data_IF_605347097957
#
_entry.id   IF_605347097957
#
_cell.length_a   1.000
_cell.length_b   1.000
_cell.length_c   1.000
_cell.angle_alpha   90.00
_cell.angle_beta   90.00
_cell.angle_gamma   90.00
#
_symmetry.space_group_name_H-M   'P 1'
#
loop_
_entity.id
_entity.type
_entity.pdbx_description
1 polymer ?
#
# COMPACT_ATOMS: atom_id res chain seq x y z
N UNK A 1 -57.82 15.93 -30.80
CA UNK A 1 -57.10 17.30 -30.62
C UNK A 1 -57.02 17.96 -29.67
N UNK A 2 -55.91 17.84 -28.49
CA UNK A 2 -54.52 18.09 -29.06
C UNK A 2 -53.58 17.02 -28.12
N UNK A 3 -52.20 17.20 -28.54
CA UNK A 3 -51.37 16.14 -28.51
C UNK A 3 -50.75 17.21 -27.21
N UNK A 4 -50.22 16.06 -25.62
CA UNK A 4 -49.44 16.62 -25.33
C UNK A 4 -48.23 16.13 -25.59
N UNK A 5 -47.13 16.95 -25.65
CA UNK A 5 -45.45 17.11 -25.90
C UNK A 5 -44.61 16.46 -24.76
N UNK A 6 -43.15 15.79 -24.97
CA UNK A 6 -42.52 15.22 -24.24
C UNK A 6 -41.85 16.39 -23.31
N UNK A 7 -41.29 15.79 -21.76
CA UNK A 7 -40.17 15.98 -21.25
C UNK A 7 -39.64 15.38 -20.64
N UNK A 8 -38.70 13.97 -21.12
CA UNK A 8 -37.54 13.19 -20.67
C UNK A 8 -36.99 13.88 -19.74
N UNK A 9 -36.88 13.72 -18.34
CA UNK A 9 -36.12 14.29 -17.38
C UNK A 9 -34.69 13.30 -17.43
N UNK A 10 -33.48 13.76 -18.22
CA UNK A 10 -32.53 12.88 -17.61
C UNK A 10 -32.00 12.86 -16.36
N UNK A 11 -31.95 12.05 -15.39
CA UNK A 11 -31.38 11.92 -13.81
C UNK A 11 -31.42 10.44 -13.59
N UNK A 12 -30.49 9.88 -12.68
CA UNK A 12 -28.71 10.24 -12.73
C UNK A 12 -28.07 8.79 -12.78
N UNK A 13 -26.98 8.29 -13.51
CA UNK A 13 -26.39 7.18 -13.16
C UNK A 13 -25.63 7.92 -11.63
N UNK A 14 -26.27 7.36 -11.03
CA UNK A 14 -25.37 7.69 -9.56
C UNK A 14 -24.54 5.92 -9.90
N UNK A 15 -23.19 6.32 -10.20
CA UNK A 15 -22.18 5.57 -10.24
C UNK A 15 -21.98 5.46 -8.72
N UNK A 16 -22.26 4.72 -7.97
CA UNK A 16 -21.64 4.33 -6.34
C UNK A 16 -20.23 3.90 -6.83
N UNK A 17 -19.43 5.10 -7.15
CA UNK A 17 -18.21 4.82 -6.65
C UNK A 17 -17.95 3.98 -5.43
N UNK A 18 -18.10 2.71 -4.52
CA UNK A 18 -17.74 1.70 -4.11
C UNK A 18 -16.63 2.84 -2.88
N UNK A 19 -16.65 2.54 -2.17
CA UNK A 19 -15.23 2.85 -0.75
C UNK A 19 -14.09 2.84 -1.63
N UNK A 20 -13.37 3.05 -2.63
CA UNK A 20 -11.92 2.85 -2.72
C UNK A 20 -11.40 3.20 -0.93
N UNK A 21 -11.17 2.22 -0.52
CA UNK A 21 -10.55 2.27 0.48
C UNK A 21 -9.20 3.11 0.66
N UNK A 22 -9.47 4.30 0.77
CA UNK A 22 -8.54 5.42 1.13
C UNK A 22 -7.07 5.55 1.80
N UNK A 23 -6.05 5.24 0.80
CA UNK A 23 -4.58 4.90 1.33
C UNK A 23 -4.57 5.27 2.87
N UNK A 24 -4.02 4.91 4.00
CA UNK A 24 -4.09 5.87 5.44
C UNK A 24 -3.60 6.97 5.55
N UNK A 25 -3.53 7.85 6.05
CA UNK A 25 -2.90 9.46 5.81
C UNK A 25 -1.49 9.35 6.76
N UNK A 26 -0.40 9.86 6.62
CA UNK A 26 0.65 10.39 7.53
C UNK A 26 0.33 10.41 8.69
N UNK A 27 -0.54 11.19 8.90
CA UNK A 27 -1.04 11.61 10.30
C UNK A 27 -1.83 10.34 11.18
N UNK A 28 -2.27 9.43 10.23
CA UNK A 28 -3.15 8.78 11.06
C UNK A 28 -2.22 6.98 10.96
N UNK A 29 -1.40 7.17 10.98
CA UNK A 29 -0.21 5.92 11.28
C UNK A 29 1.39 7.16 12.12
N UNK A 30 1.21 8.09 12.29
CA UNK A 30 2.22 8.75 13.20
C UNK A 30 1.06 8.66 14.26
N UNK A 31 0.94 7.72 15.21
CA UNK A 31 0.17 7.86 16.21
C UNK A 31 0.56 8.42 17.46
N UNK A 32 1.79 8.42 17.88
CA UNK A 32 2.52 9.22 18.67
C UNK A 32 2.43 10.94 18.59
N UNK A 33 2.42 11.16 17.23
CA UNK A 33 2.32 12.14 16.74
C UNK A 33 4.11 13.04 16.64
N UNK A 34 5.16 12.07 16.73
CA UNK A 34 6.39 12.72 16.48
C UNK A 34 6.78 13.00 15.03
N UNK A 35 6.19 13.33 14.35
CA UNK A 35 6.40 13.42 13.18
C UNK A 35 6.85 12.75 12.28
N UNK A 36 7.18 11.30 12.77
CA UNK A 36 7.71 10.01 11.80
C UNK A 36 6.69 9.00 11.98
N UNK A 37 6.57 7.80 10.97
CA UNK A 37 5.90 6.20 11.26
C UNK A 37 7.26 5.38 11.71
N UNK A 38 7.37 4.68 12.76
CA UNK A 38 8.05 3.93 13.22
C UNK A 38 7.44 2.32 12.54
N UNK A 39 8.40 1.50 12.19
CA UNK A 39 8.05 -0.27 12.61
C UNK A 39 6.37 -0.57 12.93
N UNK A 40 6.53 -0.28 14.46
CA UNK A 40 5.32 -0.42 15.26
C UNK A 40 3.87 -0.18 14.65
N UNK A 41 4.32 1.44 14.37
CA UNK A 41 2.68 1.84 13.44
C UNK A 41 2.42 1.62 12.13
N UNK A 42 3.26 1.25 11.39
CA UNK A 42 3.38 0.85 10.03
C UNK A 42 1.99 -0.18 9.77
N UNK A 43 3.17 -1.81 10.55
CA UNK A 43 2.98 -3.45 10.73
C UNK A 43 1.37 -3.54 10.66
N UNK A 44 0.89 -2.70 11.46
CA UNK A 44 -1.09 -2.93 11.79
C UNK A 44 -1.53 -2.93 10.81
N UNK A 45 -0.83 -1.42 9.64
CA UNK A 45 -1.87 -1.24 8.66
C UNK A 45 -1.44 -1.36 7.13
N UNK A 46 -0.40 -2.17 7.08
CA UNK A 46 0.14 -2.89 5.79
C UNK A 46 -0.75 -4.24 5.83
N UNK A 47 -2.34 -4.00 4.85
CA UNK A 47 -3.20 -5.21 4.98
C UNK A 47 -2.55 -6.34 3.16
N UNK A 48 -1.84 -5.44 2.37
CA UNK A 48 -1.45 -6.02 1.30
C UNK A 48 -0.62 -7.19 1.39
N UNK A 49 -0.32 -7.96 2.19
CA UNK A 49 0.62 -9.27 2.52
C UNK A 49 -0.07 -10.42 1.96
N UNK A 50 -1.08 -10.50 1.63
CA UNK A 50 -2.14 -11.18 0.70
C UNK A 50 -2.27 -10.79 -0.67
N UNK A 51 -2.15 -9.84 -1.11
CA UNK A 51 -2.06 -9.19 -2.55
C UNK A 51 -0.75 -10.06 -3.10
N UNK A 52 0.58 -10.35 -2.68
CA UNK A 52 1.49 -10.47 -2.74
C UNK A 52 2.10 -11.89 -2.41
N UNK A 53 1.11 -12.44 -1.92
CA UNK A 53 1.32 -14.11 -1.38
C UNK A 53 0.14 -14.55 -2.54
N UNK A 54 0.46 -15.63 -3.29
CA UNK A 54 -0.33 -15.60 -4.98
C UNK A 54 -0.95 -16.57 -4.98
N UNK A 55 -0.11 -18.07 -4.31
CA UNK A 55 -0.50 -19.24 -3.83
C UNK A 55 -1.41 -19.50 -2.32
N UNK A 56 -1.39 -18.19 -1.68
CA UNK A 56 -1.95 -18.16 -0.18
C UNK A 56 -1.36 -19.33 0.60
N UNK A 57 -0.06 -19.44 0.68
CA UNK A 57 0.42 -20.07 1.61
C UNK A 57 1.37 -19.80 2.65
N UNK A 58 0.98 -18.46 3.09
CA UNK A 58 1.10 -17.65 4.12
C UNK A 58 3.00 -16.90 3.90
N UNK A 59 3.23 -17.71 3.30
CA UNK A 59 4.85 -16.52 3.18
C UNK A 59 5.09 -16.40 1.68
N UNK A 60 5.97 -15.85 1.24
CA UNK A 60 6.25 -15.00 -0.38
C UNK A 60 7.78 -15.85 -0.56
N UNK A 61 7.36 -16.34 -1.73
CA UNK A 61 8.32 -17.47 -2.13
C UNK A 61 9.36 -16.62 -3.34
N UNK A 62 10.13 -17.12 -3.67
CA UNK A 62 11.15 -16.32 -4.43
C UNK A 62 10.46 -16.25 -5.72
N UNK A 63 9.53 -16.68 -6.18
CA UNK A 63 8.84 -16.67 -7.90
C UNK A 63 7.81 -15.42 -7.46
N UNK A 64 6.95 -15.11 -6.23
CA UNK A 64 6.37 -14.41 -5.68
C UNK A 64 6.75 -13.12 -5.81
N UNK A 65 8.36 -12.93 -5.00
CA UNK A 65 9.44 -11.79 -4.63
C UNK A 65 9.76 -11.35 -5.60
N UNK A 66 10.12 -11.71 -6.69
CA UNK A 66 10.22 -11.42 -8.28
C UNK A 66 9.11 -10.37 -8.73
N UNK A 67 8.29 -10.82 -8.45
CA UNK A 67 7.03 -10.50 -9.16
C UNK A 67 6.54 -8.67 -8.52
N UNK A 68 7.42 -8.68 -6.98
CA UNK A 68 6.51 -7.40 -6.11
C UNK A 68 7.37 -6.30 -7.13
N UNK A 69 6.16 -5.31 -7.27
CA UNK A 69 6.50 -3.87 -8.12
C UNK A 69 7.71 -2.65 -7.95
N UNK A 70 7.94 -3.00 -6.49
CA UNK A 70 8.42 -2.18 -5.22
C UNK A 70 9.84 -3.12 -4.95
N UNK A 71 10.17 -4.09 -5.28
CA UNK A 71 11.16 -4.87 -4.98
C UNK A 71 12.48 -4.06 -5.40
N UNK A 72 13.67 -3.35 -4.36
CA UNK A 72 14.36 -2.49 -4.81
C UNK A 72 16.09 -3.10 -4.27
N UNK A 73 15.40 -4.28 -3.47
CA UNK A 73 16.49 -5.56 -2.99
C UNK A 73 16.52 -6.70 -3.32
N UNK A 74 17.52 -7.55 -3.09
CA UNK A 74 17.48 -9.37 -3.59
C UNK A 74 16.64 -9.52 -2.63
N UNK A 75 16.20 -10.76 -2.81
CA UNK A 75 15.16 -11.81 -1.78
C UNK A 75 16.19 -11.79 -0.63
N UNK A 76 17.35 -12.43 -0.74
CA UNK A 76 18.11 -12.53 0.49
C UNK A 76 18.32 -11.21 1.49
N UNK A 77 17.94 -10.28 1.21
CA UNK A 77 17.85 -9.06 2.17
C UNK A 77 16.95 -9.12 2.86
N UNK A 78 15.35 -9.76 2.17
CA UNK A 78 14.61 -9.93 3.02
C UNK A 78 14.13 -11.50 4.17
N UNK A 79 14.62 -12.66 3.55
CA UNK A 79 14.60 -13.82 4.13
C UNK A 79 16.44 -13.50 4.80
N UNK A 80 15.85 -13.33 6.20
CA UNK A 80 16.71 -12.93 7.59
C UNK A 80 17.01 -13.78 8.18
N UNK A 81 16.31 -15.04 8.26
CA UNK A 81 16.44 -16.47 8.89
C UNK A 81 17.03 -17.57 8.10
N UNK A 82 17.35 -17.28 6.78
CA UNK A 82 18.15 -17.89 5.53
C UNK A 82 16.90 -19.12 5.55
N UNK A 83 15.80 -19.31 5.62
CA UNK A 83 15.14 -20.54 5.53
C UNK A 83 14.48 -20.92 3.98
N UNK A 84 14.87 -19.90 3.04
CA UNK A 84 14.43 -19.74 1.70
C UNK A 84 12.84 -19.08 1.65
N UNK A 85 11.86 -18.68 2.13
CA UNK A 85 10.91 -18.09 2.11
C UNK A 85 10.95 -17.07 2.96
N UNK A 86 9.71 -16.12 2.85
CA UNK A 86 9.99 -14.77 3.30
C UNK A 86 8.44 -15.04 4.21
N UNK A 87 8.52 -14.85 5.67
CA UNK A 87 7.76 -14.72 6.59
C UNK A 87 6.65 -13.24 6.28
N UNK A 88 5.75 -13.26 6.89
CA UNK A 88 4.76 -11.75 7.19
C UNK A 88 5.87 -10.78 7.85
N UNK A 89 6.81 -11.28 9.14
CA UNK A 89 7.59 -10.64 9.97
C UNK A 89 8.87 -9.84 9.15
N UNK A 90 9.25 -10.72 8.20
CA UNK A 90 10.69 -10.56 7.21
C UNK A 90 9.67 -9.90 5.98
N UNK A 91 8.77 -9.81 5.63
CA UNK A 91 7.93 -9.20 4.71
C UNK A 91 8.02 -7.80 4.80
N UNK A 92 7.18 -7.63 6.20
CA UNK A 92 7.29 -5.87 7.06
C UNK A 92 8.08 -5.38 7.23
N UNK A 93 9.29 -5.87 7.87
CA UNK A 93 10.57 -5.62 7.65
C UNK A 93 11.49 -5.30 6.69
N UNK A 94 11.40 -6.05 5.45
CA UNK A 94 12.27 -5.81 4.07
C UNK A 94 11.81 -4.63 3.77
N UNK A 95 10.17 -4.49 3.45
CA UNK A 95 9.42 -3.57 3.17
C UNK A 95 9.69 -1.80 3.83
N UNK A 96 9.54 -1.92 5.00
CA UNK A 96 9.82 -1.05 6.09
C UNK A 96 11.69 -0.13 5.70
N UNK A 97 12.59 -1.61 5.04
CA UNK A 97 13.61 -0.68 5.06
C UNK A 97 13.95 -0.64 3.42
N UNK A 98 12.94 -1.11 2.59
CA UNK A 98 13.07 -0.56 0.94
C UNK A 98 12.62 0.96 0.88
N UNK A 99 11.98 2.03 2.13
CA UNK A 99 11.78 3.04 1.90
C UNK A 99 12.90 3.58 2.80
N UNK A 100 12.84 3.61 3.89
CA UNK A 100 13.89 3.84 5.22
C UNK A 100 15.19 3.83 4.70
N UNK A 101 15.55 5.17 3.91
CA UNK A 101 16.59 5.45 3.15
C UNK A 101 17.61 5.91 3.87
N UNK A 102 17.64 6.53 4.88
CA UNK A 102 18.70 6.72 6.02
C UNK A 102 19.07 5.67 6.94
N UNK A 103 17.57 4.95 7.11
CA UNK A 103 18.02 3.25 8.25
C UNK A 103 17.76 3.90 9.17
N UNK A 104 17.19 4.67 9.88
CA UNK A 104 17.07 5.39 11.23
C UNK A 104 16.12 4.33 12.16
N UNK A 105 15.20 3.50 11.55
CA UNK A 105 14.17 2.88 11.92
C UNK A 105 12.59 4.38 11.82
N UNK A 106 12.53 4.57 10.91
CA UNK A 106 11.63 6.13 10.94
C UNK A 106 11.22 6.38 9.46
N UNK A 107 10.28 6.66 9.19
CA UNK A 107 10.16 6.99 7.80
C UNK A 107 9.56 8.74 8.12
N UNK A 108 10.07 9.64 7.49
CA UNK A 108 9.68 11.07 7.21
C UNK A 108 8.51 10.82 6.47
N UNK A 109 8.03 11.68 6.60
CA UNK A 109 7.07 12.29 5.18
C UNK A 109 7.30 12.19 3.88
N UNK A 110 8.78 12.44 3.49
CA UNK A 110 8.84 11.96 2.31
C UNK A 110 9.12 11.00 2.32
N UNK A 111 9.63 9.77 2.91
CA UNK A 111 9.94 8.30 2.55
C UNK A 111 8.15 7.59 2.78
N UNK A 112 7.46 8.17 3.37
CA UNK A 112 6.10 7.63 3.50
C UNK A 112 5.26 8.11 1.85
N UNK A 113 5.49 9.27 1.41
CA UNK A 113 4.60 9.75 0.43
C UNK A 113 5.57 8.93 -0.75
N UNK A 114 7.27 8.41 -0.84
CA UNK A 114 7.79 7.50 -2.42
C UNK A 114 6.87 6.26 -1.86
N UNK A 115 6.48 5.88 -0.60
CA UNK A 115 5.76 4.42 -0.15
C UNK A 115 4.68 4.43 -1.20
N UNK A 116 3.44 5.29 -0.92
CA UNK A 116 2.51 5.96 -1.61
C UNK A 116 2.54 5.98 -3.16
N UNK A 117 3.62 6.49 -3.85
CA UNK A 117 3.66 6.78 -4.89
C UNK A 117 3.95 5.61 -5.71
N UNK A 118 4.73 4.22 -5.09
CA UNK A 118 4.64 3.28 -5.55
C UNK A 118 3.60 2.29 -5.39
N UNK A 119 2.31 3.11 -4.82
CA UNK A 119 1.19 2.21 -4.84
C UNK A 119 1.12 1.29 -3.45
N UNK A 120 2.16 1.41 -2.22
CA UNK A 120 2.24 0.40 -1.07
C UNK A 120 0.61 0.51 -0.41
N UNK A 121 0.30 1.70 -0.71
CA UNK A 121 -1.01 1.69 0.36
C UNK A 121 -2.66 1.86 -0.56
N UNK A 122 -2.53 1.38 -1.52
CA UNK A 122 -4.15 1.13 -2.69
C UNK A 122 -3.76 2.86 -3.19
N UNK A 123 -4.45 3.03 -4.45
CA UNK A 123 -5.19 4.24 -5.71
C UNK A 123 -3.68 5.49 -5.04
N UNK A 124 -3.24 5.12 -6.57
CA UNK A 124 -2.00 5.83 -6.74
C UNK A 124 -2.80 7.51 -6.82
N UNK A 125 -3.21 8.80 -5.95
CA UNK A 125 -3.23 9.74 -6.35
C UNK A 125 -2.15 10.34 -6.91
N UNK A 126 -1.52 10.26 -8.07
CA UNK A 126 -1.52 11.46 -9.02
C UNK A 126 -1.57 12.84 -8.30
N UNK A 127 -0.98 13.50 -7.97
CA UNK A 127 -0.89 15.01 -7.51
C UNK A 127 0.57 15.66 -7.61
N UNK A 128 1.32 15.45 -9.21
CA UNK A 128 2.19 16.66 -9.17
C UNK A 128 1.55 17.88 -8.77
N UNK A 129 2.00 18.86 -8.00
CA UNK A 129 2.84 20.32 -7.98
C UNK A 129 4.04 20.24 -7.36
#
# INVERSE_FOLDING_TARGET
MSRFSYLALPTLLIMAAGPALAAPSFDSLDHNHDGHIKKEELYGQIHDYARWDRNDNGLIERNEFERLPFKKQQFSDWDSNGDGEIDSKEFYDGLFRAYDRDRNGRWTRREYREARANGLFGAGGTNGQ
#
